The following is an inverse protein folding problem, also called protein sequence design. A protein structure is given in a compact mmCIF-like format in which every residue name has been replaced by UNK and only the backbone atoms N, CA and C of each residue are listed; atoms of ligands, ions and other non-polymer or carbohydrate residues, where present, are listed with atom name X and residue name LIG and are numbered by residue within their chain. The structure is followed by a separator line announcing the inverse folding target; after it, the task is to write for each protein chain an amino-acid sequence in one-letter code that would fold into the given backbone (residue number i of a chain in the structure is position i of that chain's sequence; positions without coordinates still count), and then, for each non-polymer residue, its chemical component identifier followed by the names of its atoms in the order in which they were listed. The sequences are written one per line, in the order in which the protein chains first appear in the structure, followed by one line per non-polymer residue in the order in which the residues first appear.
data_IF_811340989276
#
_entry.id   IF_811340989276
#
_cell.length_a   1.000
_cell.length_b   1.000
_cell.length_c   1.000
_cell.angle_alpha   90.00
_cell.angle_beta   90.00
_cell.angle_gamma   90.00
#
_symmetry.space_group_name_H-M   'P 1'
#
loop_
_entity.id
_entity.type
_entity.pdbx_description
1 polymer ?
#
# COMPACT_ATOMS: atom_id res chain seq x y z
N UNK A 1 -4.13 -17.25 1.55
CA UNK A 1 -4.77 -16.47 1.73
C UNK A 1 -4.52 -15.39 0.74
N UNK A 2 -5.13 -14.79 -0.47
CA UNK A 2 -5.03 -13.56 -0.93
C UNK A 2 -4.88 -12.07 -0.39
N UNK A 3 -4.57 -11.53 -0.81
CA UNK A 3 -4.55 -9.96 -0.23
C UNK A 3 -5.56 -9.37 0.09
N UNK A 4 -6.56 -9.52 -0.67
CA UNK A 4 -8.08 -8.59 -0.12
C UNK A 4 -8.54 -9.31 1.12
N UNK A 5 -7.94 -11.14 1.04
CA UNK A 5 -8.47 -11.45 2.67
C UNK A 5 -7.74 -11.58 3.82
N UNK A 6 -6.56 -11.02 3.67
CA UNK A 6 -5.70 -10.25 4.95
C UNK A 6 -5.85 -8.61 4.79
N UNK A 7 -6.46 -7.82 4.12
CA UNK A 7 -7.33 -6.66 4.46
C UNK A 7 -8.45 -6.95 4.96
N UNK A 8 -9.44 -7.54 4.81
CA UNK A 8 -10.80 -7.66 5.16
C UNK A 8 -10.69 -8.07 6.41
N UNK A 9 -9.28 -9.00 7.19
CA UNK A 9 -9.61 -9.63 8.12
C UNK A 9 -8.72 -8.61 8.93
N UNK A 10 -8.23 -7.68 8.87
CA UNK A 10 -7.07 -6.41 9.70
C UNK A 10 -8.46 -5.44 9.61
N UNK A 11 -9.00 -4.99 8.68
CA UNK A 11 -10.78 -4.09 9.21
C UNK A 11 -11.34 -4.36 9.78
N UNK A 12 -12.01 -6.13 9.90
CA UNK A 12 -12.58 -6.32 10.99
C UNK A 12 -12.22 -6.42 11.83
N UNK A 13 -10.86 -6.55 12.14
CA UNK A 13 -10.12 -6.73 13.58
C UNK A 13 -10.14 -5.41 14.31
N UNK A 14 -9.88 -4.55 13.26
CA UNK A 14 -8.96 -2.96 13.67
C UNK A 14 -10.29 -1.92 14.06
N UNK A 15 -11.48 -2.29 13.01
CA UNK A 15 -12.94 -1.57 12.75
C UNK A 15 -12.55 -0.10 13.22
N UNK A 16 -11.38 0.10 11.98
CA UNK A 16 -11.04 1.65 11.64
C UNK A 16 -11.21 1.77 10.19
N UNK A 17 -11.37 2.82 9.46
CA UNK A 17 -11.52 3.41 8.41
C UNK A 17 -9.91 3.33 7.59
N UNK A 18 -9.89 2.14 6.80
CA UNK A 18 -8.36 1.98 5.97
C UNK A 18 -8.01 3.48 4.92
N UNK A 19 -7.20 4.07 5.05
CA UNK A 19 -6.63 4.90 4.49
C UNK A 19 -6.37 4.92 3.55
N UNK A 20 -5.33 3.75 3.26
CA UNK A 20 -4.63 3.45 1.97
C UNK A 20 -3.61 1.88 2.25
N UNK A 21 -3.03 0.73 1.23
CA UNK A 21 -2.76 -0.28 1.05
C UNK A 21 -1.27 0.12 0.37
N UNK A 22 0.17 0.21 0.72
CA UNK A 22 1.00 0.15 -0.07
C UNK A 22 1.44 -1.33 0.13
N UNK A 23 1.95 -1.88 -0.52
CA UNK A 23 2.83 -3.27 -1.48
C UNK A 23 3.81 -2.69 -1.88
N UNK A 24 5.61 -3.37 -1.27
CA UNK A 24 6.87 -3.21 -1.97
C UNK A 24 7.31 -4.63 -1.93
N UNK A 25 7.94 -4.57 -3.39
CA UNK A 25 8.45 -5.80 -3.44
C UNK A 25 10.03 -5.62 -3.62
N UNK A 26 11.00 -6.12 -3.12
CA UNK A 26 12.00 -6.12 -3.73
C UNK A 26 12.70 -6.52 -5.48
N UNK A 27 13.38 -5.86 -6.31
CA UNK A 27 13.43 -6.27 -7.65
C UNK A 27 14.19 -7.57 -7.66
N UNK A 28 13.76 -8.68 -6.89
CA UNK A 28 13.61 -9.29 -7.55
C UNK A 28 12.64 -10.61 -7.17
N UNK A 29 12.16 -11.67 -8.02
CA UNK A 29 11.31 -12.76 -8.07
C UNK A 29 11.80 -13.81 -7.04
N UNK A 30 10.37 -13.95 -6.52
CA UNK A 30 10.01 -15.03 -5.40
C UNK A 30 11.10 -14.32 -4.04
N UNK A 31 10.65 -13.29 -3.90
CA UNK A 31 11.13 -12.63 -2.47
C UNK A 31 9.29 -12.28 -2.08
N UNK A 32 9.66 -12.55 -0.63
CA UNK A 32 8.16 -11.82 0.10
C UNK A 32 7.53 -10.55 -0.13
N UNK A 33 6.92 -9.90 -0.04
CA UNK A 33 6.17 -8.75 0.02
C UNK A 33 6.03 -8.22 1.06
N UNK A 34 5.64 -7.17 0.94
CA UNK A 34 5.67 -6.00 2.26
C UNK A 34 4.56 -5.47 2.19
N UNK A 35 3.38 -5.57 2.74
CA UNK A 35 1.79 -5.05 2.45
C UNK A 35 2.46 -3.99 4.19
N UNK A 36 2.16 -2.70 3.54
CA UNK A 36 1.39 -1.18 5.01
C UNK A 36 0.33 -2.00 4.45
N UNK A 37 -0.24 -1.15 5.76
CA UNK A 37 -1.89 -1.05 5.93
C UNK A 37 -2.06 0.25 7.02
N UNK A 38 -1.92 1.61 6.79
CA UNK A 38 -2.08 2.88 6.69
C UNK A 38 -3.02 3.30 6.94
N UNK A 39 -3.20 3.16 8.48
CA UNK A 39 -4.57 3.56 9.52
C UNK A 39 -4.07 4.96 10.32
N UNK A 40 -2.76 5.55 9.80
CA UNK A 40 -2.06 6.91 10.42
C UNK A 40 -2.77 8.11 10.11
N UNK A 41 -3.50 8.79 10.84
CA UNK A 41 -4.35 9.73 10.82
C UNK A 41 -5.49 9.57 11.57
N UNK A 42 -6.14 8.00 12.17
CA UNK A 42 -6.93 8.01 12.99
C UNK A 42 -6.22 8.14 14.85
N UNK A 43 -6.92 8.61 15.46
CA UNK A 43 -6.65 8.32 16.71
C UNK A 43 -7.60 7.90 17.48
N UNK A 44 -6.89 6.67 18.89
CA UNK A 44 -8.28 6.06 19.51
C UNK A 44 -7.73 6.64 20.78
N UNK A 45 -9.31 6.61 21.59
CA UNK A 45 -8.82 6.03 23.05
C UNK A 45 -8.14 4.92 24.14
N UNK A 46 -7.44 5.31 24.63
CA UNK A 46 -6.89 4.45 25.51
C UNK A 46 -8.27 3.37 26.65
N UNK A 47 -8.80 2.66 26.66
CA UNK A 47 -9.34 1.89 27.84
C UNK A 47 -9.19 1.62 28.77
N UNK A 48 -8.14 2.76 29.84
CA UNK A 48 -7.51 2.99 31.07
C UNK A 48 -7.99 4.16 31.01
N UNK A 49 -8.65 4.24 32.33
CA UNK A 49 -9.34 5.23 32.86
C UNK A 49 -8.87 5.45 34.19
N UNK A 50 -8.29 7.08 34.28
CA UNK A 50 -7.72 7.29 35.79
C UNK A 50 -8.50 8.33 36.29
N UNK A 51 -8.87 8.51 37.88
CA UNK A 51 -9.33 9.54 38.38
C UNK A 51 -8.94 10.71 38.31
N UNK A 52 -9.37 12.24 37.32
CA UNK A 52 -8.43 13.39 37.48
C UNK A 52 -7.96 13.13 36.61
N UNK A 53 -7.37 12.30 35.75
CA UNK A 53 -6.29 12.59 34.55
C UNK A 53 -6.94 12.20 33.11
N UNK A 54 -6.73 13.05 32.36
CA UNK A 54 -7.29 13.13 30.89
C UNK A 54 -6.12 12.41 29.83
N UNK A 55 -6.21 10.92 29.65
CA UNK A 55 -5.76 10.52 28.91
C UNK A 55 -5.60 10.65 27.14
N UNK A 56 -4.81 11.73 26.46
CA UNK A 56 -5.24 11.55 25.42
C UNK A 56 -5.31 11.02 24.10
N UNK A 57 -6.49 10.72 22.94
CA UNK A 57 -6.30 9.36 22.26
C UNK A 57 -4.72 9.44 21.52
N UNK A 58 -3.90 8.42 21.27
CA UNK A 58 -3.25 8.10 20.85
C UNK A 58 -3.56 8.07 18.93
N UNK A 59 -2.50 8.14 18.25
CA UNK A 59 -2.15 7.49 16.78
C UNK A 59 -2.12 6.26 16.67
N UNK A 60 -3.05 5.98 15.75
CA UNK A 60 -3.25 4.07 15.39
C UNK A 60 -1.89 3.92 14.25
N UNK A 61 -0.95 3.15 14.70
CA UNK A 61 0.16 2.69 13.94
C UNK A 61 -0.73 1.95 12.93
N UNK A 62 0.69 2.26 12.03
CA UNK A 62 0.29 1.05 10.59
C UNK A 62 0.63 0.00 10.93
N UNK A 63 0.36 -1.16 10.19
CA UNK A 63 0.44 -2.39 10.57
C UNK A 63 1.45 -2.67 9.50
N UNK A 64 2.55 -3.70 9.16
CA UNK A 64 3.15 -4.27 8.02
C UNK A 64 2.80 -5.67 8.14
N UNK A 65 2.66 -6.72 7.29
CA UNK A 65 2.46 -7.57 6.83
C UNK A 65 3.56 -8.58 6.13
N UNK A 66 4.01 -9.57 6.09
CA UNK A 66 4.69 -10.11 5.22
C UNK A 66 3.80 -11.37 3.94
N UNK A 67 3.81 -11.02 2.89
CA UNK A 67 3.26 -12.24 2.39
C UNK A 67 4.26 -12.64 1.84
N UNK A 68 4.20 -14.53 2.01
CA UNK A 68 5.06 -15.24 1.20
C UNK A 68 4.73 -15.81 0.27
N UNK A 69 3.40 -16.14 -0.57
CA UNK A 69 3.78 -16.68 -1.78
C UNK A 69 4.29 -16.48 -2.72
N UNK A 70 4.75 -17.81 -3.51
CA UNK A 70 5.83 -17.83 -4.51
C UNK A 70 4.96 -16.78 -4.98
N UNK A 71 6.12 -15.77 -6.24
CA UNK A 71 5.51 -15.70 -7.35
C UNK A 71 6.88 -15.34 -8.62
N UNK A 72 6.83 -15.16 -9.81
CA UNK A 72 7.69 -15.70 -10.68
C UNK A 72 7.60 -14.58 -11.87
N UNK A 73 6.85 -13.82 -11.58
CA UNK A 73 6.59 -12.35 -12.81
C UNK A 73 6.20 -11.56 -11.94
N UNK A 74 6.34 -10.67 -11.96
CA UNK A 74 5.83 -8.82 -11.13
C UNK A 74 4.20 -8.68 -11.71
N UNK A 75 3.92 -9.43 -13.38
CA UNK A 75 2.67 -9.24 -13.63
C UNK A 75 1.77 -10.13 -12.64
N UNK A 76 2.29 -10.78 -11.98
CA UNK A 76 1.00 -11.75 -11.32
C UNK A 76 1.32 -11.36 -9.88
N UNK A 77 2.08 -10.18 -9.35
CA UNK A 77 1.90 -9.59 -8.41
C UNK A 77 0.82 -8.20 -8.77
N UNK A 78 0.85 -7.83 -9.71
CA UNK A 78 0.02 -6.86 -10.37
C UNK A 78 -1.21 -7.53 -10.45
N UNK A 79 -1.43 -8.65 -10.87
CA UNK A 79 -2.73 -9.26 -11.06
C UNK A 79 -3.63 -9.36 -9.82
N UNK A 80 -2.41 -10.20 -8.82
CA UNK A 80 -2.78 -10.12 -7.15
C UNK A 80 -3.63 -8.75 -6.49
N UNK A 81 -2.73 -7.50 -6.66
CA UNK A 81 -3.10 -6.36 -6.70
C UNK A 81 -4.63 -5.65 -7.18
N UNK A 82 -4.28 -5.76 -8.24
CA UNK A 82 -5.44 -5.42 -8.90
C UNK A 82 -6.74 -6.01 -8.61
N UNK A 83 -6.44 -7.41 -8.65
CA UNK A 83 -8.15 -8.09 -7.80
C UNK A 83 -8.34 -7.65 -6.59
N UNK A 84 -7.14 -7.63 -5.48
CA UNK A 84 -7.82 -6.60 -4.20
C UNK A 84 -8.54 -5.73 -4.14
N UNK A 85 -7.45 -4.02 -5.07
CA UNK A 85 -7.56 -2.98 -5.52
C UNK A 85 -9.40 -3.12 -6.12
N UNK A 86 -9.73 -4.11 -6.85
CA UNK A 86 -10.85 -3.78 -7.31
C UNK A 86 -12.04 -4.08 -6.65
N UNK A 87 -11.86 -5.83 -5.79
CA UNK A 87 -12.79 -5.86 -4.99
C UNK A 87 -12.67 -4.99 -3.44
N UNK A 88 -12.07 -4.12 -3.24
CA UNK A 88 -11.93 -3.47 -2.38
C UNK A 88 -12.72 -1.93 -2.93
N UNK A 89 -12.87 -1.79 -3.76
CA UNK A 89 -13.20 -0.44 -4.22
C UNK A 89 -12.55 0.52 -5.20
N UNK A 90 -11.36 0.48 -4.77
CA UNK A 90 -10.49 1.22 -5.45
C UNK A 90 -10.53 2.27 -6.90
N UNK A 91 -10.50 3.05 -6.92
CA UNK A 91 -10.41 3.86 -8.29
C UNK A 91 -9.50 3.74 -8.99
N UNK A 92 -8.30 3.39 -8.31
CA UNK A 92 -6.69 3.78 -8.81
C UNK A 92 -5.98 2.76 -7.66
N UNK A 93 -4.87 2.01 -8.55
CA UNK A 93 -3.68 1.41 -7.89
C UNK A 93 -2.53 1.83 -8.86
N UNK A 94 -2.07 2.26 -7.84
CA UNK A 94 -0.30 3.22 -8.75
C UNK A 94 0.61 1.93 -8.35
N UNK A 95 1.35 1.81 -9.43
CA UNK A 95 2.70 0.91 -9.77
C UNK A 95 3.89 2.07 -9.54
N UNK A 96 5.18 2.10 -8.93
CA UNK A 96 6.40 2.78 -8.81
C UNK A 96 7.17 1.69 -9.28
N UNK A 97 8.09 1.98 -9.62
CA UNK A 97 9.30 1.30 -10.03
C UNK A 97 10.55 2.36 -9.66
N UNK A 98 11.67 1.86 -8.89
CA UNK A 98 12.86 2.37 -8.20
C UNK A 98 13.85 1.67 -8.76
N UNK A 99 15.12 2.29 -8.90
CA UNK A 99 16.52 2.01 -9.43
C UNK A 99 16.91 1.38 -7.76
N UNK A 100 17.62 0.76 -7.68
CA UNK A 100 18.93 0.44 -6.58
C UNK A 100 19.07 2.19 -5.84
N UNK A 101 18.96 2.18 -4.18
CA UNK A 101 18.72 3.50 -3.89
C UNK A 101 20.04 3.66 -3.16
N UNK A 102 21.24 2.65 -3.21
CA UNK A 102 22.65 2.80 -2.55
C UNK A 102 23.62 2.79 -3.63
N UNK A 103 23.52 3.06 -4.46
CA UNK A 103 24.09 4.09 -5.94
C UNK A 103 24.95 5.03 -5.57
N UNK A 104 26.33 5.03 -5.65
CA UNK A 104 27.35 6.43 -5.22
C UNK A 104 26.72 7.45 -6.06
N UNK A 105 26.42 8.58 -5.50
CA UNK A 105 26.11 9.84 -6.49
C UNK A 105 24.29 9.84 -6.37
N UNK A 106 23.48 8.84 -6.00
CA UNK A 106 21.96 9.06 -5.69
C UNK A 106 21.58 10.04 -4.85
N UNK A 107 20.70 11.35 -4.83
CA UNK A 107 19.92 11.76 -4.41
C UNK A 107 19.26 11.53 -2.91
N UNK A 108 19.96 11.98 -1.46
CA UNK A 108 19.33 11.63 -0.32
C UNK A 108 17.72 10.88 -0.12
N UNK A 109 17.00 12.25 -1.02
CA UNK A 109 15.50 11.70 -1.53
C UNK A 109 15.37 10.26 -1.83
N UNK A 110 16.15 9.82 -2.72
CA UNK A 110 15.72 8.54 -3.30
C UNK A 110 16.23 7.37 -2.16
N UNK A 111 17.16 7.60 -1.15
CA UNK A 111 17.46 6.97 -0.07
C UNK A 111 16.53 6.73 0.67
N UNK A 112 15.55 7.85 1.29
CA UNK A 112 14.47 8.19 1.97
C UNK A 112 13.35 7.44 1.68
N UNK A 113 13.19 7.39 0.16
CA UNK A 113 12.01 7.03 -0.78
C UNK A 113 11.78 5.35 -0.34
N UNK A 114 13.14 4.79 -0.32
CA UNK A 114 13.46 3.25 -0.26
C UNK A 114 12.86 3.40 0.79
N UNK A 115 13.77 3.88 2.00
CA UNK A 115 13.56 3.28 3.70
C UNK A 115 11.81 3.54 3.73
N UNK A 116 11.06 4.20 3.56
CA UNK A 116 9.45 4.74 3.41
C UNK A 116 8.59 3.65 2.72
N UNK A 117 9.41 3.44 1.47
CA UNK A 117 8.54 1.80 0.82
C UNK A 117 8.75 0.87 1.52
N UNK A 118 9.64 0.63 2.93
CA UNK A 118 9.83 -0.56 3.51
C UNK A 118 9.08 -0.18 5.13
N UNK A 119 8.11 1.17 5.15
CA UNK A 119 7.71 1.54 6.42
C UNK A 119 8.56 1.97 7.25
N UNK A 120 9.88 2.43 6.92
CA UNK A 120 10.86 2.72 7.78
C UNK A 120 10.85 4.51 7.53
N UNK A 121 10.41 5.13 8.66
CA UNK A 121 9.72 6.31 9.08
C UNK A 121 10.58 7.19 9.90
N UNK A 122 11.75 6.53 10.06
CA UNK A 122 12.54 7.03 11.18
C UNK A 122 13.11 8.65 10.59
N UNK A 123 12.38 9.42 11.88
CA UNK A 123 12.43 11.04 11.81
C UNK A 123 13.44 11.84 12.71
N UNK A 124 13.59 10.61 13.84
CA UNK A 124 14.79 11.48 14.79
C UNK A 124 13.57 11.70 15.79
N UNK A 125 11.87 11.47 15.90
CA UNK A 125 11.50 11.37 17.05
C UNK A 125 11.46 9.65 18.25
N UNK A 126 11.07 10.37 19.30
CA UNK A 126 11.08 9.30 20.07
C UNK A 126 10.36 8.22 18.91
N UNK A 127 10.70 7.29 19.36
CA UNK A 127 9.82 6.07 18.04
C UNK A 127 9.06 5.24 19.02
N UNK A 128 7.57 6.61 18.83
CA UNK A 128 6.19 5.98 19.54
C UNK A 128 5.82 5.24 17.86
N UNK A 129 6.61 4.15 17.77
CA UNK A 129 5.96 2.95 16.83
C UNK A 129 5.50 3.28 15.90
N UNK A 130 5.51 4.05 14.92
CA UNK A 130 4.46 4.38 13.49
C UNK A 130 3.88 3.10 12.90
N UNK A 131 4.91 1.75 12.85
CA UNK A 131 4.63 1.00 12.51
C UNK A 131 4.52 -0.64 13.34
N UNK A 132 3.80 -1.16 13.69
CA UNK A 132 3.65 -2.74 14.42
C UNK A 132 4.16 -3.43 13.24
N UNK A 133 5.23 -3.74 13.69
CA UNK A 133 5.97 -5.51 12.47
C UNK A 133 5.31 -6.53 12.72
N UNK A 134 4.73 -6.75 11.36
CA UNK A 134 4.33 -8.01 11.76
C UNK A 134 5.23 -8.98 10.28
N UNK A 135 6.33 -7.99 9.56
CA UNK A 135 7.32 -8.32 9.04
C UNK A 135 9.07 -8.70 8.80
N UNK A 136 8.98 -10.39 9.54
CA UNK A 136 10.40 -10.44 9.95
C UNK A 136 11.03 -10.18 8.60
N UNK A 137 11.02 -10.35 7.92
CA UNK A 137 12.68 -9.92 6.75
C UNK A 137 12.44 -8.67 6.14
N UNK A 138 11.37 -7.55 6.50
CA UNK A 138 11.59 -6.16 6.41
C UNK A 138 12.48 -5.34 6.12
N UNK A 139 13.71 -5.89 7.08
CA UNK A 139 15.11 -5.68 7.13
C UNK A 139 16.08 -5.87 5.97
N UNK A 140 15.50 -7.15 5.59
CA UNK A 140 16.69 -7.91 4.61
C UNK A 140 16.18 -7.70 3.71
N UNK A 141 14.90 -7.67 3.15
CA UNK A 141 14.40 -7.20 2.12
C UNK A 141 14.24 -5.59 1.62
N UNK A 142 14.41 -4.70 2.41
CA UNK A 142 14.46 -3.16 2.28
C UNK A 142 16.56 -3.44 2.09
N UNK A 143 17.22 -4.03 2.46
CA UNK A 143 18.89 -4.30 1.90
C UNK A 143 19.08 -4.23 0.84
N UNK A 144 18.18 -5.39 0.33
CA UNK A 144 17.90 -6.32 -1.30
C UNK A 144 17.05 -4.96 -2.34
N UNK A 145 16.83 -4.13 -1.30
CA UNK A 145 16.14 -3.13 -2.41
C UNK A 145 16.86 -2.37 -2.74
N UNK A 146 17.73 -1.72 -1.90
CA UNK A 146 18.51 -0.83 -1.61
C UNK A 146 19.82 -0.93 -2.62
N UNK A 147 19.79 -2.22 -3.24
CA UNK A 147 21.07 -2.75 -4.22
C UNK A 147 20.50 -2.91 -5.44
N UNK A 148 19.39 -3.47 -4.96
CA UNK A 148 18.61 -4.10 -6.66
C UNK A 148 17.01 -3.01 -7.38
N UNK A 149 17.05 -2.28 -6.46
CA UNK A 149 15.64 -1.45 -6.82
C UNK A 149 14.65 -2.30 -6.36
N UNK A 150 13.58 -1.52 -6.26
CA UNK A 150 12.34 -2.21 -5.41
C UNK A 150 11.13 -1.60 -6.60
N UNK A 151 9.76 -2.52 -6.37
CA UNK A 151 8.74 -1.54 -6.70
C UNK A 151 7.53 -1.32 -5.94
N UNK A 152 6.78 -0.57 -5.75
CA UNK A 152 5.57 -0.39 -4.72
C UNK A 152 4.50 0.36 -5.33
N UNK A 153 3.91 -0.64 -4.56
CA UNK A 153 2.02 -0.87 -5.23
C UNK A 153 1.23 0.24 -3.99
N UNK A 154 0.30 1.21 -4.66
CA UNK A 154 -0.11 2.02 -3.41
C UNK A 154 -1.77 1.63 -4.32
N UNK A 155 -2.68 1.18 -3.59
CA UNK A 155 -3.81 1.87 -3.44
C UNK A 155 -4.67 2.89 -2.15
N UNK A 156 -6.04 2.84 -2.60
CA UNK A 156 -7.11 3.76 -1.35
C UNK A 156 -8.35 3.12 -1.55
N UNK A 157 -8.88 2.16 -0.60
CA UNK A 157 -9.77 1.31 -0.16
C UNK A 157 -10.87 2.02 -0.35
N UNK A 158 -12.11 1.95 -0.55
CA UNK A 158 -13.90 2.52 -0.69
C UNK A 158 -14.54 2.07 -0.10
N UNK A 159 -14.44 0.31 -0.18
CA UNK A 159 -15.13 -0.82 0.85
C UNK A 159 -14.15 -0.73 1.95
N UNK A 160 -14.58 -0.36 3.14
CA UNK A 160 -14.20 -0.10 4.91
C UNK A 160 -13.10 1.05 4.70
N UNK A 161 -12.86 1.79 4.10
CA UNK A 161 -11.78 3.16 3.31
C UNK A 161 -12.46 4.23 4.02
N UNK A 162 -11.93 5.27 4.45
CA UNK A 162 -11.58 6.70 4.39
C UNK A 162 -13.22 7.37 2.92
N UNK A 163 -12.31 6.96 1.99
CA UNK A 163 -12.53 7.41 0.66
C UNK A 163 -14.14 7.32 0.29
N UNK A 164 -14.84 6.31 0.85
CA UNK A 164 -16.22 6.49 0.67
C UNK A 164 -16.78 7.93 1.16
N UNK A 165 -16.48 8.59 2.08
CA UNK A 165 -16.91 10.07 2.83
C UNK A 165 -16.98 11.11 0.95
N UNK A 166 -15.83 10.69 0.42
CA UNK A 166 -15.90 11.94 -1.10
C UNK A 166 -16.95 11.59 -1.25
N UNK A 167 -18.00 10.71 -1.84
CA UNK A 167 -19.21 10.44 -2.43
C UNK A 167 -18.42 10.57 -4.06
N UNK A 168 -17.26 10.34 -4.42
CA UNK A 168 -17.19 10.54 -5.63
C UNK A 168 -17.60 9.40 -6.66
N UNK A 169 -18.59 9.68 -7.77
CA UNK A 169 -19.21 8.92 -8.75
C UNK A 169 -18.77 7.79 -9.34
N UNK A 170 -18.66 6.30 -9.49
CA UNK A 170 -18.36 5.29 -9.86
C UNK A 170 -19.55 4.88 -9.96
N UNK A 171 -20.50 4.46 -11.44
CA UNK A 171 -21.07 3.23 -11.41
C UNK A 171 -20.65 2.13 -11.38
N UNK A 172 -19.31 1.38 -10.92
CA UNK A 172 -18.83 0.04 -10.75
C UNK A 172 -18.90 -0.24 -9.56
N UNK A 173 -19.17 0.42 -8.52
CA UNK A 173 -19.40 0.23 -7.00
C UNK A 173 -20.82 -0.30 -6.71
N UNK A 174 -20.42 -1.38 -5.92
CA UNK A 174 -21.61 -1.90 -5.10
C UNK A 174 -22.06 -1.06 -3.89
N UNK A 175 -22.84 -1.52 -3.33
CA UNK A 175 -23.42 -0.93 -1.88
C UNK A 175 -22.82 -0.44 -0.74
N UNK A 176 -21.78 -1.67 -0.71
CA UNK A 176 -20.63 -1.60 0.47
C UNK A 176 -19.54 -0.53 0.06
N UNK A 177 -19.55 -0.64 -1.44
CA UNK A 177 -18.28 0.10 -1.87
C UNK A 177 -17.34 -0.44 -2.26
N UNK A 178 -18.03 -2.16 -2.32
CA UNK A 178 -16.76 -2.94 -2.69
C UNK A 178 -17.27 -3.33 -4.47
N UNK A 179 -16.18 -4.17 -5.38
CA UNK A 179 -16.78 -4.59 -6.68
C UNK A 179 -16.83 -6.21 -6.76
N UNK A 180 -17.56 -6.53 -7.58
CA UNK A 180 -17.73 -8.25 -7.56
C UNK A 180 -16.22 -8.86 -8.79
N UNK A 181 -15.82 -9.37 -8.24
CA UNK A 181 -14.26 -10.18 -8.81
C UNK A 181 -15.01 -10.71 -10.45
N UNK A 182 -14.31 -11.10 -11.71
CA UNK A 182 -12.96 -10.49 -11.43
C UNK A 182 -12.20 -9.23 -11.84
N UNK A 183 -11.10 -8.49 -11.11
CA UNK A 183 -10.60 -7.29 -11.74
C UNK A 183 -10.91 -7.08 -13.44
N UNK A 184 -11.74 -6.32 -13.95
CA UNK A 184 -11.42 -6.43 -15.56
C UNK A 184 -10.13 -5.87 -16.45
N UNK A 185 -9.18 -4.93 -15.18
CA UNK A 185 -8.00 -4.40 -15.82
C UNK A 185 -6.62 -5.52 -15.70
N UNK A 186 -6.24 -5.65 -16.76
CA UNK A 186 -5.30 -6.39 -17.15
C UNK A 186 -3.85 -5.98 -16.97
N UNK A 187 -2.82 -6.71 -15.95
CA UNK A 187 -1.44 -6.28 -15.80
C UNK A 187 -0.96 -5.00 -16.79
N UNK A 188 0.32 -4.63 -16.75
CA UNK A 188 0.98 -4.39 -17.51
C UNK A 188 2.22 -4.67 -17.55
N UNK A 189 3.08 -5.01 -18.82
CA UNK A 189 4.38 -5.48 -18.30
C UNK A 189 5.26 -4.67 -18.35
N UNK A 190 6.15 -4.76 -17.52
CA UNK A 190 7.55 -4.44 -17.26
C UNK A 190 8.75 -3.76 -18.32
N UNK A 191 9.04 -2.50 -19.18
CA UNK A 191 9.51 -1.86 -20.11
C UNK A 191 11.21 -2.01 -19.37
N UNK A 192 12.16 -2.94 -19.55
CA UNK A 192 13.44 -2.84 -18.87
C UNK A 192 13.98 -1.33 -19.65
N UNK A 193 14.39 -0.44 -18.44
CA UNK A 193 14.56 1.49 -18.73
C UNK A 193 16.37 0.53 -18.52
N UNK A 194 16.34 1.67 -19.51
CA UNK A 194 18.05 1.80 -19.65
C UNK A 194 18.71 2.46 -17.91
N UNK A 195 19.68 2.02 -17.23
CA UNK A 195 19.80 2.88 -16.47
C UNK A 195 20.57 3.91 -16.23
N UNK A 196 21.17 4.82 -17.17
CA UNK A 196 21.67 6.01 -17.24
C UNK A 196 20.43 6.93 -17.17
N UNK A 197 19.43 6.76 -17.23
CA UNK A 197 18.53 7.50 -17.63
C UNK A 197 16.96 7.07 -16.47
N UNK A 198 16.90 6.31 -16.07
CA UNK A 198 15.87 6.16 -15.35
C UNK A 198 15.24 6.48 -14.28
N UNK A 199 14.79 7.40 -14.32
CA UNK A 199 13.87 8.01 -13.17
C UNK A 199 12.78 7.20 -13.09
N UNK A 200 12.16 7.12 -11.69
CA UNK A 200 11.07 6.48 -11.56
C UNK A 200 9.80 5.97 -12.32
N UNK A 201 9.88 4.81 -13.17
CA UNK A 201 8.56 4.59 -13.68
C UNK A 201 7.43 4.66 -13.31
N UNK A 202 6.32 4.96 -13.33
CA UNK A 202 5.31 5.32 -12.87
C UNK A 202 3.75 4.94 -13.79
N UNK A 203 2.98 3.97 -12.95
CA UNK A 203 1.71 3.04 -14.09
C UNK A 203 1.13 3.35 -13.14
N UNK A 204 -0.40 3.94 -13.83
CA UNK A 204 -1.71 3.52 -12.87
C UNK A 204 -2.53 3.09 -13.63
N UNK A 205 -3.29 2.17 -13.14
CA UNK A 205 -4.42 1.49 -13.45
C UNK A 205 -5.67 2.16 -13.11
N UNK A 206 -6.22 2.76 -13.46
CA UNK A 206 -7.61 2.70 -13.37
C UNK A 206 -8.98 1.84 -13.58
N UNK A 207 -9.54 1.67 -12.69
CA UNK A 207 -10.16 0.98 -12.44
C UNK A 207 -11.91 1.28 -12.11
N UNK A 208 -12.08 2.70 -11.42
CA UNK A 208 -13.45 3.50 -11.50
C UNK A 208 -13.66 3.91 -13.09
N UNK A 209 -15.48 4.00 -13.44
CA UNK A 209 -16.03 4.59 -14.29
C UNK A 209 -16.77 5.02 -13.81
N UNK A 210 -16.44 6.19 -14.18
CA UNK A 210 -18.47 7.47 -15.11
C UNK A 210 -19.04 7.15 -16.47
N UNK A 211 -20.46 6.09 -16.12
CA UNK A 211 -21.01 6.20 -17.56
C UNK A 211 -22.06 7.45 -17.73
N UNK A 212 -22.70 8.16 -17.14
CA UNK A 212 -23.29 9.38 -17.60
C UNK A 212 -22.68 10.29 -17.37
N UNK A 213 -22.80 10.87 -18.69
CA UNK A 213 -22.61 12.21 -19.19
C UNK A 213 -23.69 13.12 -18.52
N UNK A 214 -23.42 14.00 -17.44
CA UNK A 214 -24.64 14.99 -16.99
C UNK A 214 -24.56 16.19 -18.23
N UNK A 215 -25.67 15.77 -18.97
CA UNK A 215 -26.15 17.20 -19.63
C UNK A 215 -26.47 18.20 -18.45
N UNK A 216 -26.04 19.42 -18.39
CA UNK A 216 -26.70 20.19 -17.51
C UNK A 216 -27.18 21.36 -18.39
#
# INVERSE_FOLDING_TARGET
MDLFDIVEEQMDAMRLPLYAVTVTAAARVNTPLIAILHWHGFRRETPLELPGIAIPPRPVPGCAIQIGSAWHAFEAVDAMLLDAAWRLGAWELERIERRACTEIGAPASEALACRQAFGDYDSGAPAEHHLVDGAPDRGELMQLAARKGYMRWMFRPVKGGLWRALDERDDTLDADGGRRPPCPVAPRPIVPRPRRTARAARTVYRLGDVRGILLR
#
